data_IF_128746796651
#
_entry.id   IF_128746796651
#
_cell.length_a   1.000
_cell.length_b   1.000
_cell.length_c   1.000
_cell.angle_alpha   90.00
_cell.angle_beta   90.00
_cell.angle_gamma   90.00
#
_symmetry.space_group_name_H-M   'P 1'
#
loop_
_entity.id
_entity.type
_entity.pdbx_description
1 polymer ?
#
# COMPACT_ATOMS: atom_id res chain seq x y z
N UNK A 1 37.69 -35.20 -14.94
CA UNK A 1 37.92 -33.94 -14.14
C UNK A 1 36.60 -33.51 -13.98
N UNK A 2 35.85 -32.81 -12.81
CA UNK A 2 34.28 -33.08 -12.82
C UNK A 2 33.70 -31.93 -13.25
N UNK A 3 31.95 -32.74 -13.90
CA UNK A 3 31.33 -31.83 -14.26
C UNK A 3 30.53 -30.90 -13.02
N UNK A 4 30.78 -30.92 -11.60
CA UNK A 4 30.57 -30.92 -10.28
C UNK A 4 30.72 -29.29 -10.44
N UNK A 5 32.46 -29.02 -10.90
CA UNK A 5 32.82 -27.91 -10.83
C UNK A 5 31.84 -26.84 -11.65
N UNK A 6 31.41 -27.16 -12.71
CA UNK A 6 30.56 -25.96 -13.50
C UNK A 6 29.20 -25.46 -12.55
N UNK A 7 28.65 -26.45 -11.92
CA UNK A 7 27.73 -25.95 -11.03
C UNK A 7 27.77 -24.97 -10.04
N UNK A 8 28.66 -25.41 -9.38
CA UNK A 8 28.98 -24.77 -8.02
C UNK A 8 29.77 -23.44 -8.29
N UNK A 9 29.98 -22.73 -9.77
CA UNK A 9 29.99 -21.51 -9.99
C UNK A 9 29.20 -20.90 -10.26
N UNK A 10 28.03 -21.24 -10.87
CA UNK A 10 27.29 -20.42 -11.05
C UNK A 10 25.89 -20.35 -9.97
N UNK A 11 26.40 -21.14 -8.52
CA UNK A 11 25.70 -21.01 -6.92
C UNK A 11 26.37 -19.79 -6.58
N UNK A 12 27.69 -19.60 -6.62
CA UNK A 12 28.35 -18.47 -5.56
C UNK A 12 27.19 -17.07 -6.00
N UNK A 13 27.27 -16.36 -6.99
CA UNK A 13 26.95 -14.93 -6.83
C UNK A 13 25.29 -15.06 -6.46
N UNK A 14 24.37 -16.01 -6.47
CA UNK A 14 23.08 -15.75 -5.91
C UNK A 14 22.37 -15.01 -4.95
N UNK A 15 23.22 -15.06 -3.74
CA UNK A 15 23.23 -13.57 -2.92
C UNK A 15 23.47 -12.44 -2.96
N UNK A 16 24.67 -12.42 -3.91
CA UNK A 16 25.32 -10.95 -4.28
C UNK A 16 24.04 -10.39 -5.35
N UNK A 17 23.95 -10.91 -6.28
CA UNK A 17 22.43 -10.73 -7.20
C UNK A 17 21.24 -10.60 -6.69
N UNK A 18 21.03 -10.98 -5.22
CA UNK A 18 20.26 -10.09 -4.17
C UNK A 18 20.40 -9.37 -3.60
N UNK A 19 21.52 -9.05 -3.12
CA UNK A 19 21.65 -8.14 -2.33
C UNK A 19 22.42 -7.07 -3.50
N UNK A 20 22.38 -7.27 -4.78
CA UNK A 20 22.58 -5.97 -5.63
C UNK A 20 21.73 -4.89 -5.39
N UNK A 21 21.67 -4.12 -4.56
CA UNK A 21 20.73 -2.89 -3.99
C UNK A 21 20.66 -2.10 -5.42
N UNK A 22 19.38 -2.43 -5.71
CA UNK A 22 18.56 -1.32 -6.17
C UNK A 22 18.90 0.09 -6.11
N UNK A 23 19.98 0.41 -5.85
CA UNK A 23 20.29 1.86 -6.50
C UNK A 23 19.42 2.55 -7.77
N UNK A 24 18.62 3.30 -7.49
CA UNK A 24 17.63 3.62 -9.00
C UNK A 24 18.43 4.66 -9.61
N UNK A 25 18.30 3.48 -10.83
CA UNK A 25 18.38 4.71 -12.04
C UNK A 25 17.33 5.86 -12.29
N UNK A 26 17.77 6.99 -12.81
CA UNK A 26 16.53 7.70 -12.70
C UNK A 26 16.35 7.44 -14.20
N UNK A 27 15.19 7.13 -14.66
CA UNK A 27 14.76 6.45 -16.24
C UNK A 27 13.18 7.44 -16.03
N UNK A 28 13.10 8.64 -16.57
CA UNK A 28 12.66 9.51 -17.28
C UNK A 28 11.17 8.72 -18.24
N UNK A 29 9.95 9.01 -18.02
CA UNK A 29 8.49 8.73 -18.24
C UNK A 29 7.69 7.76 -17.90
N UNK A 30 6.59 8.38 -18.04
CA UNK A 30 5.62 9.07 -18.21
C UNK A 30 4.73 10.19 -17.30
N UNK A 31 4.44 11.27 -17.88
CA UNK A 31 3.37 12.04 -17.07
C UNK A 31 2.23 11.56 -17.02
N UNK A 32 1.78 11.07 -15.61
CA UNK A 32 0.71 10.77 -14.61
C UNK A 32 -0.20 12.23 -14.43
N UNK A 33 -1.62 12.01 -14.84
CA UNK A 33 -2.10 12.96 -14.60
C UNK A 33 -2.30 13.62 -13.37
N UNK A 34 -1.94 15.02 -13.21
CA UNK A 34 -2.05 15.80 -12.00
C UNK A 34 -2.57 15.10 -10.88
N UNK A 35 -1.21 14.97 -9.64
CA UNK A 35 -1.90 14.58 -8.68
C UNK A 35 -2.71 15.74 -7.71
N UNK A 36 -3.96 15.95 -7.80
CA UNK A 36 -4.63 16.47 -6.69
C UNK A 36 -4.19 16.85 -5.46
N UNK A 37 -3.70 17.88 -4.70
CA UNK A 37 -3.27 17.96 -3.47
C UNK A 37 -4.26 17.18 -2.46
N UNK A 38 -3.83 15.83 -2.57
CA UNK A 38 -4.34 15.00 -1.34
C UNK A 38 -4.11 15.31 -0.15
N UNK A 39 -4.64 16.09 0.84
CA UNK A 39 -4.42 16.49 2.22
C UNK A 39 -3.21 15.58 2.76
N UNK A 40 -2.04 15.69 3.80
CA UNK A 40 -1.21 14.93 4.37
C UNK A 40 -2.08 13.94 5.13
N UNK A 41 -2.59 12.97 4.26
CA UNK A 41 -2.53 11.54 5.39
C UNK A 41 -1.93 11.13 6.83
N UNK A 42 -2.78 11.40 7.66
CA UNK A 42 -1.94 11.18 8.70
C UNK A 42 -2.47 9.25 9.25
N UNK A 43 -1.48 8.52 9.65
CA UNK A 43 -1.82 7.24 10.34
C UNK A 43 -2.82 7.34 11.27
N UNK A 44 -3.70 6.72 11.94
CA UNK A 44 -4.25 6.56 13.20
C UNK A 44 -4.69 4.94 13.63
N UNK A 45 -4.03 5.09 14.99
CA UNK A 45 -5.15 3.39 15.55
C UNK A 45 -6.32 3.72 16.12
N UNK A 46 -7.15 2.77 15.78
CA UNK A 46 -8.09 2.94 16.61
C UNK A 46 -8.56 1.43 16.97
N UNK A 47 -9.66 1.56 18.21
CA UNK A 47 -10.12 0.20 18.76
C UNK A 47 -11.84 0.89 18.48
N UNK A 48 -12.35 -0.09 17.45
CA UNK A 48 -13.46 -0.26 17.38
C UNK A 48 -14.58 -1.63 17.12
N UNK A 49 -15.67 -1.55 17.74
CA UNK A 49 -16.76 -2.61 18.43
C UNK A 49 -16.71 -3.11 16.47
N UNK A 50 -16.56 -4.59 17.19
CA UNK A 50 -16.39 -5.80 15.58
C UNK A 50 -17.87 -5.78 14.87
N UNK A 51 -18.95 -5.46 15.68
CA UNK A 51 -19.99 -5.82 14.98
C UNK A 51 -20.20 -3.75 13.94
N UNK A 52 -19.62 -3.16 13.91
CA UNK A 52 -19.37 -1.62 13.44
C UNK A 52 -18.19 -1.93 12.26
N UNK A 53 -16.87 -2.79 12.94
CA UNK A 53 -16.14 -3.20 11.72
C UNK A 53 -16.56 -4.17 10.23
N UNK A 54 -17.67 -4.89 11.10
CA UNK A 54 -18.07 -5.92 10.43
C UNK A 54 -19.29 -5.37 8.91
N UNK A 55 -20.43 -4.00 9.42
CA UNK A 55 -20.76 -3.24 8.75
C UNK A 55 -19.91 -2.33 7.70
N UNK A 56 -18.79 -1.98 8.03
CA UNK A 56 -18.05 -1.21 7.58
C UNK A 56 -17.43 -2.05 6.15
N UNK A 57 -17.07 -2.52 6.14
CA UNK A 57 -16.51 -4.01 5.62
C UNK A 57 -17.60 -4.55 4.52
N UNK A 58 -18.77 -4.70 4.93
CA UNK A 58 -19.55 -4.97 3.80
C UNK A 58 -19.82 -3.79 2.98
N UNK A 59 -19.93 -2.38 3.32
CA UNK A 59 -20.31 -1.26 2.99
C UNK A 59 -19.15 -0.83 1.81
N UNK A 60 -18.01 -1.24 2.19
CA UNK A 60 -16.92 -1.07 1.31
C UNK A 60 -17.02 -2.53 0.31
N UNK A 61 -17.03 -3.18 0.06
CA UNK A 61 -17.21 -4.19 -1.05
C UNK A 61 -18.76 -3.81 -1.63
N UNK A 62 -19.49 -3.02 -1.26
CA UNK A 62 -20.83 -2.95 -1.67
C UNK A 62 -20.90 -1.46 -2.84
N UNK A 63 -20.21 -0.80 -1.88
CA UNK A 63 -19.94 1.17 -2.53
C UNK A 63 -18.41 0.44 -3.62
N UNK A 64 -17.96 -0.42 -3.52
CA UNK A 64 -16.32 -0.89 -4.43
C UNK A 64 -15.63 0.22 -3.72
N UNK A 65 -15.35 0.80 -2.79
CA UNK A 65 -14.34 1.85 -1.99
C UNK A 65 -13.66 1.16 -1.31
N UNK A 66 -12.53 2.19 -0.65
CA UNK A 66 -11.09 1.49 -0.14
C UNK A 66 -12.39 1.35 1.68
N UNK A 67 -11.77 0.44 2.52
CA UNK A 67 -11.96 0.95 4.21
C UNK A 67 -11.69 2.35 4.44
N UNK A 68 -10.32 3.01 4.31
CA UNK A 68 -9.90 4.28 4.57
C UNK A 68 -11.22 5.14 3.84
N UNK A 69 -11.56 5.34 2.99
CA UNK A 69 -12.76 6.47 2.43
C UNK A 69 -14.03 5.94 2.74
N UNK A 70 -14.87 4.70 3.21
CA UNK A 70 -15.72 4.42 3.83
C UNK A 70 -15.41 5.48 5.25
N UNK A 71 -14.38 5.10 5.79
CA UNK A 71 -14.06 5.32 7.34
C UNK A 71 -14.13 7.31 7.12
N UNK A 72 -13.11 7.88 6.14
CA UNK A 72 -12.86 9.31 6.11
C UNK A 72 -14.39 10.04 6.18
N UNK A 73 -15.41 9.01 4.92
CA UNK A 73 -16.42 9.72 4.65
C UNK A 73 -17.95 9.60 6.02
N UNK A 74 -17.41 8.74 6.79
CA UNK A 74 -18.37 8.57 7.78
C UNK A 74 -17.93 9.62 8.85
N UNK A 75 -16.57 9.67 9.17
CA UNK A 75 -16.09 10.97 10.18
C UNK A 75 -16.60 11.99 9.54
N UNK A 76 -16.36 12.78 8.47
CA UNK A 76 -16.42 14.07 7.75
C UNK A 76 -18.43 14.35 7.78
N UNK A 77 -19.05 13.20 7.41
CA UNK A 77 -20.65 13.53 7.83
C UNK A 77 -21.17 13.40 9.16
N UNK A 78 -19.89 12.95 10.23
CA UNK A 78 -20.58 13.15 11.65
C UNK A 78 -20.33 14.45 12.34
N UNK A 79 -19.11 15.05 11.91
CA UNK A 79 -18.42 16.32 11.92
C UNK A 79 -19.37 17.22 11.87
N UNK A 80 -20.14 17.12 10.54
CA UNK A 80 -20.67 18.02 9.64
C UNK A 80 -22.15 17.95 10.35
N UNK A 81 -22.76 16.76 10.99
CA UNK A 81 -23.69 17.01 11.69
C UNK A 81 -23.87 17.38 13.01
N UNK A 82 -22.51 17.35 13.65
CA UNK A 82 -22.39 17.60 14.89
C UNK A 82 -21.34 19.39 15.64
N UNK A 83 -21.10 19.73 14.50
CA UNK A 83 -20.33 20.91 14.88
C UNK A 83 -21.11 21.77 14.19
N UNK A 84 -22.33 22.44 14.70
CA UNK A 84 -23.10 23.31 14.53
C UNK A 84 -23.87 23.99 15.66
#
# INVERSE_FOLDING_TARGET
MGKSDLLKDGMKSGLDGLLSSTKKSPQKKETAPAKAEKEPAVHCNFVINKSIHTRMKYLAIEKNMSLRDIVNEAMREYLEKHEK
#
